data_IF_047219118578
#
_entry.id   IF_047219118578
#
_cell.length_a   1.000
_cell.length_b   1.000
_cell.length_c   1.000
_cell.angle_alpha   90.00
_cell.angle_beta   90.00
_cell.angle_gamma   90.00
#
_symmetry.space_group_name_H-M   'P 1'
#
loop_
_entity.id
_entity.type
_entity.pdbx_description
1 polymer ?
#
# COMPACT_ATOMS: atom_id res chain seq x y z
N UNK A 1 3.89 -22.73 -6.96
CA UNK A 1 2.10 -22.21 -6.66
C UNK A 1 2.32 -21.29 -7.91
N UNK A 2 0.59 -21.60 -8.63
CA UNK A 2 0.89 -21.36 -10.18
C UNK A 2 0.58 -19.93 -10.74
N UNK A 3 1.88 -19.27 -10.94
CA UNK A 3 1.47 -17.62 -10.96
C UNK A 3 1.51 -17.24 -12.18
N UNK A 4 1.10 -17.92 -13.64
CA UNK A 4 1.85 -17.79 -14.67
C UNK A 4 0.63 -16.95 -15.84
N UNK A 5 -0.46 -16.51 -15.32
CA UNK A 5 -1.57 -15.46 -15.43
C UNK A 5 -1.45 -14.22 -16.02
N UNK A 6 -1.11 -13.80 -17.16
CA UNK A 6 -0.98 -12.20 -17.52
C UNK A 6 -2.50 -11.78 -17.65
N UNK A 7 -2.70 -10.75 -16.99
CA UNK A 7 -4.37 -10.00 -17.09
C UNK A 7 -4.14 -8.38 -16.95
N UNK A 8 -5.25 -8.13 -17.04
CA UNK A 8 -5.86 -6.72 -17.22
C UNK A 8 -6.98 -6.56 -16.09
N UNK A 9 -6.71 -5.45 -14.99
CA UNK A 9 -7.75 -5.23 -14.46
C UNK A 9 -8.39 -3.60 -14.37
N UNK A 10 -9.51 -3.63 -14.35
CA UNK A 10 -10.08 -2.08 -15.11
C UNK A 10 -11.06 -1.77 -13.81
N UNK A 11 -10.75 -0.78 -13.30
CA UNK A 11 -11.77 -0.67 -12.18
C UNK A 11 -12.81 0.24 -12.49
N UNK A 12 -13.42 0.45 -11.57
CA UNK A 12 -14.78 1.13 -11.82
C UNK A 12 -15.61 1.67 -10.84
N UNK A 13 -16.28 2.84 -10.83
CA UNK A 13 -16.94 3.62 -9.76
C UNK A 13 -18.72 3.78 -9.69
N UNK A 14 -19.23 2.70 -9.61
CA UNK A 14 -20.58 3.14 -9.99
C UNK A 14 -21.85 3.01 -8.70
N UNK A 15 -22.25 3.72 -8.02
CA UNK A 15 -23.45 4.16 -7.45
C UNK A 15 -22.93 3.48 -6.19
N UNK A 16 -21.43 4.24 -5.10
CA UNK A 16 -21.56 3.95 -3.94
C UNK A 16 -20.73 2.45 -4.36
N UNK A 17 -20.61 1.84 -5.25
CA UNK A 17 -19.95 0.50 -5.44
C UNK A 17 -18.36 0.49 -6.25
N UNK A 18 -17.63 0.04 -6.08
CA UNK A 18 -16.19 -0.03 -6.38
C UNK A 18 -16.38 -1.44 -7.29
N UNK A 19 -15.86 -1.36 -8.41
CA UNK A 19 -16.32 -3.07 -9.66
C UNK A 19 -14.94 -2.94 -10.19
N UNK A 20 -14.44 -3.88 -9.85
CA UNK A 20 -12.81 -4.54 -10.22
C UNK A 20 -13.83 -5.59 -11.71
N UNK A 21 -12.67 -5.52 -13.01
CA UNK A 21 -13.41 -6.55 -14.00
C UNK A 21 -11.67 -6.64 -14.52
N UNK A 22 -11.53 -8.23 -14.44
CA UNK A 22 -10.46 -8.67 -14.49
C UNK A 22 -10.56 -9.85 -15.81
N UNK A 23 -9.39 -9.02 -16.87
CA UNK A 23 -9.41 -10.07 -17.76
C UNK A 23 -8.08 -10.63 -18.23
N UNK A 24 -7.94 -12.06 -18.06
CA UNK A 24 -6.86 -13.35 -18.73
C UNK A 24 -6.81 -13.12 -19.91
N UNK A 25 -4.91 -12.67 -20.20
CA UNK A 25 -4.71 -13.36 -21.72
C UNK A 25 -5.08 -14.56 -22.05
N UNK A 26 -4.58 -15.76 -21.37
CA UNK A 26 -5.11 -16.87 -21.67
C UNK A 26 -6.12 -17.34 -20.71
N UNK A 27 -7.34 -18.39 -21.42
CA UNK A 27 -8.36 -18.70 -20.62
C UNK A 27 -7.73 -19.14 -19.50
N UNK A 28 -8.60 -19.73 -18.48
CA UNK A 28 -8.24 -19.83 -17.27
C UNK A 28 -7.38 -21.30 -17.40
N UNK A 29 -6.37 -21.52 -16.56
CA UNK A 29 -5.05 -22.00 -16.45
C UNK A 29 -5.71 -24.32 -16.87
N UNK A 30 -6.89 -24.51 -15.98
CA UNK A 30 -7.22 -25.62 -15.40
C UNK A 30 -8.13 -26.72 -16.59
N UNK A 31 -8.40 -25.88 -18.07
CA UNK A 31 -8.34 -26.47 -18.64
C UNK A 31 -7.71 -26.23 -20.05
N UNK A 32 -6.64 -27.30 -20.09
CA UNK A 32 -5.97 -27.24 -21.55
C UNK A 32 -6.96 -28.08 -22.69
N UNK A 33 -8.03 -27.73 -22.34
CA UNK A 33 -8.83 -28.41 -23.40
C UNK A 33 -8.71 -27.48 -25.31
N UNK A 34 -7.57 -27.58 -25.62
CA UNK A 34 -7.28 -27.49 -26.98
C UNK A 34 -7.92 -25.80 -27.20
N UNK A 35 -7.42 -25.18 -26.92
CA UNK A 35 -7.52 -23.36 -27.43
C UNK A 35 -7.00 -23.84 -28.09
N UNK A 36 -7.56 -23.89 -29.58
CA UNK A 36 -7.34 -23.83 -31.06
C UNK A 36 -6.49 -22.44 -31.05
N UNK A 37 -5.23 -22.78 -32.19
CA UNK A 37 -4.64 -21.60 -32.19
C UNK A 37 -5.70 -20.30 -32.85
N UNK A 38 -6.13 -19.93 -31.74
CA UNK A 38 -7.43 -18.23 -32.19
C UNK A 38 -6.72 -17.61 -31.20
N UNK A 39 -6.58 -16.11 -31.44
CA UNK A 39 -6.49 -15.17 -30.52
C UNK A 39 -7.95 -14.94 -29.81
N UNK A 40 -8.00 -15.22 -28.48
CA UNK A 40 -9.11 -15.19 -27.64
C UNK A 40 -9.42 -13.63 -27.11
N UNK A 41 -10.70 -13.08 -27.21
CA UNK A 41 -10.84 -11.48 -26.47
C UNK A 41 -9.58 -10.75 -25.66
N UNK A 42 -9.60 -12.00 -24.41
CA UNK A 42 -8.28 -11.30 -23.68
C UNK A 42 -7.05 -11.08 -24.32
N UNK A 43 -6.62 -12.14 -25.36
CA UNK A 43 -5.30 -12.16 -25.52
C UNK A 43 -5.35 -11.12 -26.79
N UNK A 44 -6.10 -10.90 -27.45
CA UNK A 44 -6.37 -9.72 -28.64
C UNK A 44 -6.26 -8.33 -27.38
N UNK A 45 -6.94 -7.99 -26.55
CA UNK A 45 -6.80 -6.44 -26.11
C UNK A 45 -5.19 -6.89 -25.07
N UNK A 46 -4.83 -7.90 -24.57
CA UNK A 46 -4.03 -7.97 -24.20
C UNK A 46 -2.27 -7.42 -24.11
N UNK A 47 -2.47 -8.14 -25.37
CA UNK A 47 -1.20 -8.04 -27.05
C UNK A 47 -1.28 -6.76 -27.20
N UNK A 48 -2.78 -6.12 -27.59
CA UNK A 48 -2.50 -4.92 -28.09
C UNK A 48 -2.46 -3.79 -27.08
N UNK A 49 -2.72 -3.77 -26.13
CA UNK A 49 -2.33 -3.11 -24.77
C UNK A 49 -0.80 -2.93 -24.38
N UNK A 50 -0.30 -4.29 -24.25
CA UNK A 50 0.94 -4.75 -23.64
C UNK A 50 2.62 -4.06 -24.49
N UNK A 51 1.85 -3.54 -25.95
CA UNK A 51 2.75 -3.41 -26.99
C UNK A 51 2.64 -1.70 -26.65
N UNK A 52 1.86 -1.09 -26.29
CA UNK A 52 1.81 0.73 -26.22
C UNK A 52 2.05 0.60 -24.75
N UNK A 53 2.60 -0.28 -24.06
CA UNK A 53 3.27 0.12 -22.33
C UNK A 53 5.16 0.70 -22.62
N UNK A 54 5.67 1.53 -22.04
CA UNK A 54 6.74 1.46 -21.80
C UNK A 54 7.64 0.53 -21.07
N UNK A 55 8.65 0.63 -21.23
CA UNK A 55 9.85 -0.13 -20.82
C UNK A 55 9.65 -0.43 -19.14
N UNK A 56 9.45 0.68 -19.26
CA UNK A 56 9.70 1.28 -17.62
C UNK A 56 8.60 0.55 -16.90
N UNK A 57 7.65 1.06 -17.49
CA UNK A 57 6.29 0.56 -16.84
C UNK A 57 5.91 -0.85 -16.99
N UNK A 58 7.19 -1.99 -17.28
CA UNK A 58 7.18 -3.39 -16.62
C UNK A 58 8.34 -3.58 -15.87
N UNK A 59 7.53 -3.48 -14.60
CA UNK A 59 8.91 -4.08 -13.39
C UNK A 59 8.86 -5.47 -13.30
N UNK A 60 10.08 -5.60 -14.35
CA UNK A 60 10.71 -7.27 -14.37
C UNK A 60 11.74 -7.44 -13.07
N UNK A 61 10.68 -7.21 -11.66
CA UNK A 61 11.57 -8.00 -10.51
C UNK A 61 12.05 -9.24 -10.16
N UNK A 62 13.68 -9.33 -10.37
CA UNK A 62 14.00 -10.57 -10.87
C UNK A 62 13.49 -12.11 -9.85
N UNK A 63 12.90 -11.93 -8.81
CA UNK A 63 12.45 -13.09 -8.22
C UNK A 63 10.95 -12.74 -8.04
N UNK A 64 10.23 -11.55 -8.22
CA UNK A 64 8.52 -11.37 -7.66
C UNK A 64 8.08 -10.69 -9.62
N UNK A 65 7.38 -11.71 -10.53
CA UNK A 65 6.29 -11.52 -11.83
C UNK A 65 6.69 -10.09 -12.36
N UNK A 66 7.36 -9.64 -13.72
CA UNK A 66 6.75 -8.75 -14.28
C UNK A 66 5.67 -8.01 -13.84
N UNK A 67 5.53 -7.01 -13.51
CA UNK A 67 4.09 -5.65 -12.75
C UNK A 67 4.06 -4.76 -13.69
N UNK A 68 2.59 -4.79 -14.30
CA UNK A 68 2.27 -3.29 -14.95
C UNK A 68 1.83 -2.54 -14.27
N UNK A 69 2.59 -1.12 -14.41
CA UNK A 69 1.91 0.22 -13.96
C UNK A 69 0.56 0.72 -14.43
N UNK A 70 -0.26 1.40 -13.82
CA UNK A 70 -1.55 1.36 -14.52
C UNK A 70 -0.89 2.32 -15.74
N UNK A 71 -1.55 2.16 -16.53
CA UNK A 71 -0.87 3.35 -17.93
C UNK A 71 -1.54 4.79 -17.26
N UNK A 72 -0.73 5.93 -16.95
CA UNK A 72 -0.41 7.27 -16.57
C UNK A 72 -0.74 7.42 -18.65
N UNK A 73 -2.83 8.38 -18.92
CA UNK A 73 -2.41 9.19 -19.48
C UNK A 73 -1.06 8.93 -20.86
N UNK A 74 -0.76 7.90 -21.36
CA UNK A 74 0.22 8.30 -22.09
C UNK A 74 -0.09 9.05 -23.42
N UNK A 75 0.28 9.86 -24.31
CA UNK A 75 -0.03 10.27 -25.58
C UNK A 75 0.38 9.74 -26.67
N UNK A 76 0.43 8.59 -26.39
CA UNK A 76 0.28 7.56 -27.89
C UNK A 76 -1.18 7.52 -28.23
N UNK A 77 -1.55 8.35 -29.00
CA UNK A 77 -2.97 7.81 -29.48
C UNK A 77 -2.53 6.92 -30.46
N UNK A 78 -2.25 5.28 -30.01
CA UNK A 78 -2.34 4.27 -30.39
C UNK A 78 -3.93 3.77 -31.28
N UNK A 79 -4.11 4.03 -32.33
CA UNK A 79 -5.81 3.88 -32.37
C UNK A 79 -6.29 2.54 -32.05
N UNK A 80 -5.13 1.80 -32.40
CA UNK A 80 -5.62 0.28 -31.73
C UNK A 80 -6.27 -0.40 -30.28
N UNK A 81 -5.51 0.63 -29.62
CA UNK A 81 -5.15 -0.09 -27.55
C UNK A 81 -6.47 1.22 -27.99
N UNK A 82 -6.76 2.53 -28.02
CA UNK A 82 -7.64 3.38 -27.88
C UNK A 82 -9.19 2.66 -28.56
N UNK A 83 -9.38 1.87 -29.86
CA UNK A 83 -10.42 0.96 -30.21
C UNK A 83 -10.86 -0.06 -29.02
N UNK A 84 -9.78 -1.08 -28.20
CA UNK A 84 -9.96 -1.82 -28.01
C UNK A 84 -10.45 -1.35 -26.52
N UNK A 85 -9.86 -0.66 -25.97
CA UNK A 85 -10.35 -0.06 -24.60
C UNK A 85 -11.55 1.05 -24.77
N UNK A 86 -12.08 1.14 -26.05
CA UNK A 86 -13.42 1.79 -26.50
C UNK A 86 -14.60 0.34 -26.50
N UNK A 87 -13.87 -1.07 -27.25
CA UNK A 87 -14.78 -2.07 -27.04
C UNK A 87 -15.06 -2.65 -25.64
N UNK A 88 -14.08 -2.60 -24.74
CA UNK A 88 -14.05 -2.93 -23.40
C UNK A 88 -14.94 -2.08 -22.97
N UNK A 89 -14.84 -0.98 -22.69
CA UNK A 89 -15.89 0.22 -22.21
C UNK A 89 -17.26 -0.22 -22.58
N UNK A 90 -17.49 -0.35 -24.03
CA UNK A 90 -18.81 -0.67 -24.08
C UNK A 90 -19.26 -2.19 -23.59
N UNK A 91 -18.52 -3.02 -23.81
CA UNK A 91 -18.87 -4.54 -22.95
C UNK A 91 -19.26 -4.09 -21.64
N UNK A 92 -18.31 -3.26 -21.12
CA UNK A 92 -18.50 -2.88 -19.55
C UNK A 92 -20.21 -2.28 -18.86
N UNK A 93 -20.23 -1.31 -20.06
CA UNK A 93 -21.54 -0.71 -19.79
C UNK A 93 -22.57 -1.25 -20.24
N UNK A 94 -22.80 -2.24 -21.14
CA UNK A 94 -23.97 -3.14 -21.73
C UNK A 94 -24.13 -4.60 -20.52
N UNK A 95 -23.26 -4.53 -19.62
CA UNK A 95 -23.26 -5.63 -18.86
C UNK A 95 -23.30 -5.16 -17.53
N UNK A 96 -23.22 -4.03 -17.32
CA UNK A 96 -23.45 -3.17 -15.62
C UNK A 96 -24.84 -3.20 -15.17
N UNK A 97 -26.21 -2.87 -15.79
CA UNK A 97 -27.11 -2.83 -15.52
C UNK A 97 -27.30 -4.37 -14.94
N UNK A 98 -26.89 -5.75 -15.56
CA UNK A 98 -26.94 -7.49 -14.86
C UNK A 98 -26.38 -7.46 -13.72
N UNK A 99 -25.05 -7.35 -13.81
CA UNK A 99 -24.19 -7.47 -13.18
C UNK A 99 -24.52 -6.63 -11.57
N UNK A 100 -25.11 -5.16 -11.72
CA UNK A 100 -25.22 -4.90 -10.45
C UNK A 100 -27.09 -5.42 -10.43
N UNK A 101 -27.52 -6.02 -10.80
CA UNK A 101 -28.57 -6.64 -10.45
C UNK A 101 -28.81 -7.73 -9.60
N UNK A 102 -27.30 -8.93 -10.60
CA UNK A 102 -26.84 -9.75 -9.80
C UNK A 102 -26.69 -9.98 -8.23
N UNK A 103 -25.48 -8.59 -7.95
CA UNK A 103 -24.78 -8.45 -7.22
C UNK A 103 -25.61 -7.66 -6.00
N UNK A 104 -26.73 -7.26 -6.69
CA UNK A 104 -28.20 -6.72 -5.17
C UNK A 104 -29.00 -8.26 -5.18
N UNK A 105 -29.32 -9.12 -5.73
CA UNK A 105 -29.69 -10.28 -5.40
C UNK A 105 -29.03 -11.38 -4.61
N UNK A 106 -27.63 -11.47 -4.79
CA UNK A 106 -27.03 -12.19 -4.13
C UNK A 106 -26.69 -11.88 -2.03
N UNK A 107 -25.96 -10.17 -2.41
CA UNK A 107 -25.68 -9.70 -0.82
C UNK A 107 -27.23 -9.27 -0.63
N UNK A 108 -28.51 -9.13 -0.78
CA UNK A 108 -29.41 -9.05 -0.26
C UNK A 108 -29.67 -7.47 0.57
N UNK A 109 -28.76 -6.51 0.04
CA UNK A 109 -27.98 -5.18 0.84
C UNK A 109 -28.37 -4.12 -0.42
N UNK A 110 -27.96 -2.80 0.44
CA UNK A 110 -27.37 -1.77 -0.56
C UNK A 110 -25.64 -2.45 -1.37
N UNK A 111 -25.33 -1.93 -2.17
CA UNK A 111 -24.55 -2.10 -2.95
C UNK A 111 -23.64 -0.94 -2.70
N UNK A 112 -23.99 0.34 -1.73
CA UNK A 112 -23.35 1.42 -1.06
C UNK A 112 -21.71 0.61 -0.36
N UNK A 113 -20.52 0.86 -0.76
CA UNK A 113 -19.80 0.44 0.21
C UNK A 113 -18.87 -0.77 -0.37
N UNK A 114 -20.10 -1.48 -1.55
CA UNK A 114 -18.96 -2.64 -1.98
C UNK A 114 -18.09 -2.61 -3.05
N UNK A 115 -17.09 -4.01 -3.25
CA UNK A 115 -15.89 -3.71 -3.59
C UNK A 115 -16.60 -5.39 -4.47
N UNK A 116 -16.97 -4.99 -5.96
CA UNK A 116 -17.59 -6.07 -6.68
C UNK A 116 -16.21 -6.46 -7.80
N UNK A 117 -16.40 -8.16 -7.92
CA UNK A 117 -15.18 -8.39 -8.42
C UNK A 117 -16.49 -9.55 -9.49
N UNK A 118 -15.62 -8.59 -10.57
CA UNK A 118 -16.30 -9.87 -12.00
C UNK A 118 -15.15 -9.74 -13.07
N UNK A 119 -15.83 -10.96 -14.27
CA UNK A 119 -14.47 -11.67 -14.76
C UNK A 119 -15.37 -11.60 -16.48
N UNK A 120 -14.24 -11.15 -17.70
CA UNK A 120 -14.68 -11.19 -18.88
C UNK A 120 -14.39 -12.65 -19.21
N UNK A 121 -15.24 -13.12 -19.54
CA UNK A 121 -15.73 -14.59 -20.19
C UNK A 121 -15.82 -14.72 -21.61
N UNK A 122 -15.14 -15.64 -22.49
CA UNK A 122 -15.30 -15.95 -23.69
C UNK A 122 -16.18 -17.24 -23.70
N UNK A 123 -17.39 -17.35 -24.70
CA UNK A 123 -17.97 -18.31 -24.37
C UNK A 123 -17.96 -19.25 -25.49
N UNK A 124 -17.33 -20.48 -25.75
CA UNK A 124 -16.88 -21.20 -26.34
C UNK A 124 -17.61 -22.06 -26.88
N UNK A 125 -19.18 -21.41 -26.06
CA UNK A 125 -20.72 -22.62 -26.13
C UNK A 125 -20.96 -22.98 -27.61
N UNK A 126 -20.28 -22.07 -28.73
CA UNK A 126 -20.94 -22.09 -30.03
C UNK A 126 -19.83 -21.95 -31.27
N UNK A 127 -19.17 -23.03 -31.49
CA UNK A 127 -18.45 -23.78 -32.30
C UNK A 127 -18.43 -22.51 -33.79
N UNK A 128 -20.01 -22.11 -33.78
CA UNK A 128 -20.31 -21.64 -35.35
C UNK A 128 -20.47 -19.61 -35.10
N UNK A 129 -20.51 -19.14 -34.19
CA UNK A 129 -20.93 -17.88 -33.99
C UNK A 129 -19.52 -17.16 -33.37
N UNK A 130 -19.05 -16.15 -33.71
CA UNK A 130 -18.12 -15.30 -33.45
C UNK A 130 -18.41 -15.72 -31.86
N UNK A 131 -16.82 -15.55 -31.17
CA UNK A 131 -16.54 -15.57 -29.72
C UNK A 131 -17.46 -14.45 -29.61
N UNK A 132 -18.50 -14.50 -28.70
CA UNK A 132 -18.98 -13.14 -27.73
C UNK A 132 -18.37 -13.22 -26.07
N UNK A 133 -17.72 -12.00 -25.98
CA UNK A 133 -17.10 -11.90 -24.71
C UNK A 133 -18.65 -11.65 -23.56
N UNK A 134 -18.45 -11.86 -23.19
CA UNK A 134 -19.20 -11.54 -21.90
C UNK A 134 -18.93 -11.07 -20.45
N UNK A 135 -19.68 -10.44 -19.49
CA UNK A 135 -18.89 -9.97 -18.14
C UNK A 135 -19.71 -10.60 -17.16
N UNK A 136 -19.31 -11.66 -16.43
CA UNK A 136 -20.03 -12.58 -15.44
C UNK A 136 -19.45 -11.84 -14.18
N UNK A 137 -20.06 -11.74 -13.20
CA UNK A 137 -20.14 -11.60 -11.69
C UNK A 137 -19.49 -12.59 -10.99
N UNK A 138 -18.36 -12.30 -10.09
CA UNK A 138 -17.36 -13.33 -9.24
C UNK A 138 -18.23 -13.30 -7.97
N UNK A 139 -18.68 -11.83 -7.30
CA UNK A 139 -18.92 -11.73 -6.11
C UNK A 139 -18.56 -10.47 -5.52
N UNK A 140 -19.51 -10.45 -4.23
CA UNK A 140 -18.50 -8.82 -3.62
C UNK A 140 -17.47 -9.46 -2.77
N UNK A 141 -16.74 -8.70 -2.70
CA UNK A 141 -15.47 -9.23 -2.03
C UNK A 141 -15.45 -9.28 -0.57
N UNK A 142 -16.26 -8.95 0.13
CA UNK A 142 -16.60 -8.51 1.55
C UNK A 142 -17.21 -9.25 1.89
N UNK A 143 -18.59 -9.23 1.19
CA UNK A 143 -19.65 -10.16 1.72
C UNK A 143 -19.87 -11.61 1.01
N UNK A 144 -18.61 -11.76 -0.16
CA UNK A 144 -19.18 -13.25 -1.01
C UNK A 144 -17.64 -13.84 -0.79
N UNK A 145 -16.91 -13.22 -1.24
CA UNK A 145 -15.38 -13.84 -1.58
C UNK A 145 -14.76 -14.11 -0.14
N UNK A 146 -14.31 -13.08 0.25
CA UNK A 146 -13.64 -13.14 1.32
C UNK A 146 -14.06 -13.11 3.06
N UNK A 147 -15.29 -13.18 3.06
CA UNK A 147 -16.19 -13.53 4.24
C UNK A 147 -15.59 -13.86 5.54
N UNK A 148 -15.11 -15.31 5.31
CA UNK A 148 -14.80 -15.90 5.79
C UNK A 148 -13.42 -15.64 6.50
N UNK A 149 -12.93 -15.30 5.33
CA UNK A 149 -11.27 -14.77 6.55
C UNK A 149 -11.18 -13.34 6.64
N UNK A 150 -12.16 -12.90 6.78
CA UNK A 150 -11.99 -11.77 6.98
C UNK A 150 -12.08 -11.82 8.84
N UNK A 151 -11.30 -10.51 9.66
CA UNK A 151 -11.01 -11.19 10.88
C UNK A 151 -12.39 -10.50 11.62
N UNK A 152 -12.33 -11.57 12.69
CA UNK A 152 -13.62 -11.56 13.58
C UNK A 152 -13.54 -10.22 14.52
N UNK A 153 -14.73 -9.51 14.86
CA UNK A 153 -14.55 -8.42 16.42
C UNK A 153 -15.36 -9.21 17.14
N UNK A 154 -15.19 -9.29 18.46
CA UNK A 154 -15.57 -9.62 19.53
C UNK A 154 -16.43 -8.07 20.15
N UNK A 155 -17.46 -8.34 20.63
CA UNK A 155 -17.84 -6.95 20.98
C UNK A 155 -16.83 -5.76 21.95
N UNK A 156 -16.12 -6.45 22.61
CA UNK A 156 -15.30 -5.94 23.71
C UNK A 156 -14.20 -5.33 22.90
N UNK A 157 -13.51 -5.84 22.07
CA UNK A 157 -12.42 -5.52 21.29
C UNK A 157 -12.75 -3.69 20.38
N UNK A 158 -12.23 -2.96 20.93
CA UNK A 158 -12.06 -1.84 20.31
C UNK A 158 -13.31 -0.91 20.78
N UNK A 159 -14.17 -1.11 21.89
CA UNK A 159 -15.35 -0.66 22.82
C UNK A 159 -15.34 0.84 22.51
N UNK A 160 -14.70 1.45 22.36
CA UNK A 160 -14.47 3.15 22.32
C UNK A 160 -14.25 3.88 20.67
N UNK A 161 -14.45 2.74 19.84
CA UNK A 161 -14.68 3.15 18.17
C UNK A 161 -16.00 2.97 18.24
N UNK A 162 -16.67 3.46 17.21
CA UNK A 162 -17.68 3.22 16.21
C UNK A 162 -17.46 2.54 15.36
N UNK A 163 -18.30 1.51 15.23
CA UNK A 163 -18.54 0.09 14.30
C UNK A 163 -19.89 0.99 13.59
N UNK A 164 -19.35 0.68 12.06
CA UNK A 164 -20.58 0.79 11.23
C UNK A 164 -20.25 0.02 9.84
N UNK A 165 -21.71 -0.32 9.32
CA UNK A 165 -21.64 -1.18 8.54
C UNK A 165 -21.15 -0.41 6.95
N UNK A 166 -20.63 -1.45 6.38
CA UNK A 166 -20.30 -1.42 4.67
C UNK A 166 -21.13 -0.21 4.08
N UNK A 167 -22.42 -0.05 4.26
CA UNK A 167 -22.94 0.92 3.18
C UNK A 167 -22.80 2.04 3.99
N UNK A 168 -22.69 2.34 5.03
CA UNK A 168 -22.29 3.32 5.49
C UNK A 168 -21.14 4.57 4.01
N UNK A 169 -20.62 3.46 3.90
CA UNK A 169 -19.52 4.41 2.75
C UNK A 169 -21.08 4.74 1.03
N UNK A 170 -20.77 5.80 0.93
CA UNK A 170 -21.88 6.45 -0.26
C UNK A 170 -21.11 6.10 -1.31
N UNK A 171 -19.69 6.63 -1.44
CA UNK A 171 -19.27 6.91 -2.63
C UNK A 171 -17.40 6.67 -2.75
N UNK A 172 -16.64 6.01 -3.53
CA UNK A 172 -15.44 5.93 -3.71
C UNK A 172 -15.31 7.25 -4.76
N UNK A 173 -14.10 8.47 -4.00
CA UNK A 173 -14.61 9.04 -4.86
C UNK A 173 -13.06 9.33 -5.75
N UNK A 174 -12.47 8.81 -6.06
CA UNK A 174 -11.45 8.80 -7.43
C UNK A 174 -10.11 9.79 -7.39
N UNK A 175 -9.02 9.59 -6.76
CA UNK A 175 -8.06 10.48 -7.00
C UNK A 175 -7.71 10.02 -5.66
N UNK A 176 -6.30 9.18 -5.91
CA UNK A 176 -5.14 8.94 -5.09
C UNK A 176 -3.82 10.04 -6.20
N UNK A 177 -3.36 10.75 -6.08
CA UNK A 177 -2.07 10.81 -7.17
C UNK A 177 -0.90 9.96 -6.47
N UNK A 178 -0.83 8.95 -6.76
CA UNK A 178 0.54 7.29 -6.78
C UNK A 178 0.82 6.91 -7.44
N UNK A 179 1.71 6.20 -7.68
CA UNK A 179 3.15 5.89 -8.52
C UNK A 179 2.37 4.22 -8.67
N UNK A 180 1.41 4.16 -7.65
CA UNK A 180 0.57 2.23 -8.03
C UNK A 180 -0.90 2.50 -8.52
N UNK A 181 -1.16 3.84 -8.69
CA UNK A 181 -2.76 3.86 -9.52
C UNK A 181 -3.95 3.76 -8.70
N UNK A 182 -4.67 4.67 -9.23
CA UNK A 182 -5.74 5.36 -8.08
C UNK A 182 -6.01 4.09 -7.63
N UNK A 183 -6.33 2.96 -7.43
CA UNK A 183 -7.16 1.77 -7.14
C UNK A 183 -6.27 0.44 -6.60
N UNK A 184 -5.30 0.67 -6.54
CA UNK A 184 -4.31 -0.86 -6.67
C UNK A 184 -3.70 -0.75 -4.95
N UNK A 185 -3.87 0.33 -4.23
CA UNK A 185 -3.87 0.53 -3.13
C UNK A 185 -4.86 0.21 -1.87
N UNK A 186 -5.05 -0.54 -0.75
CA UNK A 186 -5.60 -0.75 0.19
C UNK A 186 -5.96 0.56 1.11
N UNK A 187 -5.65 1.99 0.44
CA UNK A 187 -6.45 3.07 1.43
C UNK A 187 -6.65 3.85 0.15
N UNK A 188 -8.34 4.02 0.05
CA UNK A 188 -9.00 4.72 -0.82
C UNK A 188 -10.14 5.46 -0.34
N UNK A 189 -9.55 6.98 -0.88
CA UNK A 189 -10.55 7.88 -0.88
C UNK A 189 -12.21 7.72 -0.92
N UNK A 190 -13.07 7.90 -0.03
CA UNK A 190 -14.49 7.75 0.19
C UNK A 190 -15.27 8.62 0.44
N UNK A 191 -16.47 8.84 0.30
CA UNK A 191 -17.62 9.61 0.62
C UNK A 191 -18.35 8.42 1.76
N UNK A 192 -18.41 9.06 2.91
CA UNK A 192 -19.10 7.89 3.87
C UNK A 192 -19.94 9.05 5.55
N UNK A 193 -20.71 8.46 6.11
CA UNK A 193 -21.30 9.34 6.85
C UNK A 193 -21.01 8.43 8.24
N UNK A 194 -20.77 9.08 9.25
CA UNK A 194 -20.17 8.65 10.41
C UNK A 194 -21.37 9.39 11.23
N UNK A 195 -22.12 8.08 12.21
CA UNK A 195 -23.05 9.06 13.20
C UNK A 195 -23.01 9.87 14.32
N UNK A 196 -21.40 9.41 14.48
CA UNK A 196 -20.98 10.25 15.79
C UNK A 196 -21.35 12.11 15.49
N UNK A 197 -20.52 12.24 14.36
CA UNK A 197 -20.86 13.60 13.82
C UNK A 197 -22.27 14.09 13.94
N UNK A 198 -22.55 15.26 14.40
CA UNK A 198 -23.43 15.46 14.42
C UNK A 198 -25.01 16.04 13.33
N UNK A 199 -24.25 16.07 12.34
CA UNK A 199 -25.33 16.19 10.78
C UNK A 199 -24.69 14.93 9.71
N UNK A 200 -25.80 13.97 9.13
CA UNK A 200 -25.58 13.36 8.38
C UNK A 200 -24.95 13.65 6.93
N UNK A 201 -24.40 14.42 7.02
CA UNK A 201 -23.54 14.86 5.62
C UNK A 201 -22.54 13.91 5.65
N UNK A 202 -22.31 13.59 3.85
CA UNK A 202 -21.53 12.71 3.86
C UNK A 202 -19.80 13.84 3.75
N UNK A 203 -19.40 12.81 4.57
CA UNK A 203 -17.78 13.30 4.66
C UNK A 203 -16.35 13.23 3.73
N UNK A 204 -15.98 13.00 3.18
CA UNK A 204 -14.63 12.90 2.56
C UNK A 204 -13.55 12.57 3.65
N UNK A 205 -13.48 11.22 3.53
CA UNK A 205 -12.50 10.16 4.21
C UNK A 205 -11.47 9.34 3.40
N UNK A 206 -10.42 8.74 3.88
CA UNK A 206 -10.09 7.88 3.78
C UNK A 206 -10.75 6.09 3.97
N UNK A 207 -10.55 5.22 3.61
CA UNK A 207 -11.13 3.83 3.67
C UNK A 207 -9.55 3.32 3.74
N UNK A 208 -9.24 2.65 4.87
CA UNK A 208 -8.19 1.53 4.87
C UNK A 208 -8.61 0.52 5.23
N UNK A 209 -8.37 -0.49 3.66
CA UNK A 209 -9.15 -1.55 3.94
C UNK A 209 -8.23 -2.80 3.85
N UNK A 210 -8.55 -4.00 4.63
CA UNK A 210 -7.54 -5.41 4.39
C UNK A 210 -7.42 -5.57 3.11
N UNK A 211 -5.54 -5.61 2.67
CA UNK A 211 -5.43 -6.29 1.18
C UNK A 211 -5.44 -6.99 0.82
N UNK A 212 -6.32 -7.60 -0.32
CA UNK A 212 -6.78 -8.58 -1.05
C UNK A 212 -5.72 -9.12 -2.49
N UNK A 213 -4.94 -9.08 -2.77
CA UNK A 213 -4.43 -9.63 -3.74
C UNK A 213 -5.15 -9.52 -4.73
N UNK A 214 -5.11 -9.60 -6.28
CA UNK A 214 -5.78 -9.66 -7.05
C UNK A 214 -5.07 -11.11 -7.75
N UNK A 215 -6.29 -11.98 -7.27
CA UNK A 215 -5.59 -13.49 -7.55
C UNK A 215 -6.05 -13.88 -8.84
N UNK A 216 -5.29 -14.85 -9.64
CA UNK A 216 -5.52 -15.59 -10.87
C UNK A 216 -6.46 -16.97 -10.31
N UNK A 217 -7.04 -16.88 -9.46
CA UNK A 217 -8.18 -18.12 -8.39
C UNK A 217 -9.92 -17.24 -8.26
N UNK A 218 -9.74 -16.17 -8.58
CA UNK A 218 -11.10 -15.47 -8.97
C UNK A 218 -11.68 -16.05 -10.18
N UNK A 219 -11.11 -16.90 -10.53
CA UNK A 219 -12.16 -17.32 -12.00
C UNK A 219 -13.71 -17.84 -11.50
N UNK A 220 -14.64 -17.76 -12.15
CA UNK A 220 -15.66 -18.49 -11.89
C UNK A 220 -15.60 -20.20 -12.16
N UNK A 221 -14.57 -20.58 -13.16
CA UNK A 221 -13.76 -21.71 -13.61
C UNK A 221 -13.05 -22.01 -12.41
N UNK A 222 -12.29 -21.59 -11.52
CA UNK A 222 -11.41 -21.83 -10.33
C UNK A 222 -12.60 -22.34 -9.04
N UNK A 223 -13.22 -21.12 -8.78
CA UNK A 223 -14.41 -21.48 -7.78
C UNK A 223 -15.64 -23.01 -8.29
N UNK A 224 -15.76 -23.64 -9.46
CA UNK A 224 -16.65 -24.56 -9.54
C UNK A 224 -15.44 -25.88 -9.48
N UNK A 225 -13.82 -25.73 -9.96
CA UNK A 225 -13.22 -26.50 -9.86
C UNK A 225 -12.56 -26.86 -8.23
N UNK A 226 -12.78 -25.80 -7.36
CA UNK A 226 -12.90 -26.24 -5.74
C UNK A 226 -14.04 -26.81 -5.14
N UNK A 227 -15.18 -26.14 -6.13
CA UNK A 227 -16.66 -27.02 -5.66
C UNK A 227 -16.32 -28.65 -5.99
N UNK A 228 -15.65 -28.71 -7.53
CA UNK A 228 -15.94 -30.40 -7.65
C UNK A 228 -15.05 -31.09 -7.36
N UNK A 229 -13.51 -30.86 -6.97
CA UNK A 229 -12.30 -31.82 -6.50
C UNK A 229 -11.81 -31.30 -5.22
N UNK A 230 -12.53 -30.73 -4.36
CA UNK A 230 -11.93 -30.44 -3.25
C UNK A 230 -10.62 -29.78 -2.95
N UNK A 231 -10.02 -28.59 -2.82
CA UNK A 231 -8.62 -28.27 -1.88
C UNK A 231 -8.41 -29.34 -1.18
N UNK A 232 -6.78 -29.44 -1.40
CA UNK A 232 -6.68 -29.61 0.02
C UNK A 232 -6.82 -28.48 1.06
N UNK A 233 -7.60 -29.13 1.96
CA UNK A 233 -7.57 -28.30 3.39
C UNK A 233 -6.21 -27.29 3.88
N UNK A 234 -6.94 -25.80 3.68
CA UNK A 234 -5.52 -24.62 4.08
C UNK A 234 -4.66 -24.24 3.76
N UNK A 235 -4.94 -24.21 1.96
CA UNK A 235 -4.21 -22.94 0.80
C UNK A 235 -5.07 -22.19 1.22
N UNK A 236 -4.99 -20.51 1.37
CA UNK A 236 -5.92 -19.43 0.92
C UNK A 236 -6.03 -19.35 -0.30
N UNK A 237 -7.29 -18.85 -0.43
CA UNK A 237 -7.66 -18.42 -1.98
C UNK A 237 -7.25 -16.93 -2.24
N UNK A 238 -6.92 -16.82 -1.15
CA UNK A 238 -6.16 -15.02 -1.63
C UNK A 238 -4.95 -14.93 -0.32
N UNK A 239 -3.72 -13.87 -0.68
CA UNK A 239 -3.49 -13.58 0.41
C UNK A 239 -3.46 -12.23 1.02
N UNK A 240 -4.03 -12.70 2.51
CA UNK A 240 -4.48 -11.16 2.93
C UNK A 240 -3.67 -11.03 4.17
N UNK A 241 -2.58 -10.32 4.22
CA UNK A 241 -1.98 -10.02 5.88
C UNK A 241 -2.61 -8.81 6.52
N UNK A 242 -3.66 -9.93 7.22
CA UNK A 242 -4.72 -9.88 8.59
C UNK A 242 -3.76 -9.58 9.60
N UNK A 243 -2.87 -9.81 9.92
CA UNK A 243 -1.39 -9.76 11.10
C UNK A 243 -1.29 -8.62 10.52
N UNK A 244 -0.18 -7.73 9.88
CA UNK A 244 0.17 -6.35 9.90
C UNK A 244 -1.31 -5.33 9.92
N UNK A 245 -2.47 -5.51 9.45
CA UNK A 245 -3.92 -4.56 9.49
C UNK A 245 -4.21 -4.58 10.56
N UNK A 246 -4.12 -5.85 11.40
CA UNK A 246 -4.49 -5.57 12.59
C UNK A 246 -3.31 -5.08 13.73
N UNK A 247 -2.50 -4.89 13.66
CA UNK A 247 -1.40 -4.44 14.52
C UNK A 247 -1.25 -3.31 14.23
N UNK A 248 -1.22 -2.38 12.87
CA UNK A 248 -1.20 -1.27 12.95
C UNK A 248 -2.89 -0.61 13.45
N UNK A 249 -4.13 -1.42 13.37
CA UNK A 249 -5.09 -1.19 14.31
C UNK A 249 -5.01 -0.89 15.55
N UNK A 250 -4.66 -1.80 16.00
CA UNK A 250 -4.13 -2.03 17.82
C UNK A 250 -3.54 -0.89 17.88
N UNK A 251 -2.33 -0.43 16.89
CA UNK A 251 -1.59 0.73 17.29
C UNK A 251 -2.23 2.07 17.67
N UNK A 252 -3.03 2.59 16.12
CA UNK A 252 -3.76 3.49 16.36
C UNK A 252 -4.95 3.56 17.49
N UNK A 253 -5.94 2.18 17.81
CA UNK A 253 -6.49 2.43 18.87
C UNK A 253 -6.38 2.70 20.21
N UNK A 254 -4.99 2.73 20.41
CA UNK A 254 -4.06 2.20 21.69
C UNK A 254 -3.45 4.16 22.19
N UNK A 255 -2.99 4.18 21.03
CA UNK A 255 -2.21 5.43 20.75
C UNK A 255 -2.86 6.80 21.54
N UNK A 256 -2.18 7.21 22.53
CA UNK A 256 -2.69 8.91 22.84
C UNK A 256 -2.62 9.93 21.83
N UNK A 257 -3.95 10.71 21.72
CA UNK A 257 -3.54 11.46 20.29
C UNK A 257 -2.49 12.54 20.70
N UNK A 258 -1.60 12.81 19.58
CA UNK A 258 -1.07 13.67 19.28
C UNK A 258 -0.97 14.49 17.97
N UNK A 259 -0.63 15.77 18.03
CA UNK A 259 -1.07 16.21 16.73
C UNK A 259 0.03 15.99 15.52
N UNK A 260 1.09 15.43 16.04
CA UNK A 260 2.23 15.07 14.82
C UNK A 260 1.77 13.53 14.75
N UNK A 261 1.19 12.84 14.84
CA UNK A 261 1.28 11.45 14.96
C UNK A 261 -0.84 11.05 14.32
N UNK A 262 -0.92 10.17 13.23
CA UNK A 262 -2.24 10.32 12.46
C UNK A 262 -3.23 9.88 14.07
N UNK A 263 -4.38 10.32 14.00
CA UNK A 263 -5.24 10.53 14.59
C UNK A 263 -5.78 8.61 14.70
N UNK A 264 -6.29 8.36 16.13
CA UNK A 264 -7.15 6.95 16.27
C UNK A 264 -8.10 7.40 14.73
N UNK A 265 -8.83 5.74 14.63
CA UNK A 265 -9.65 5.83 12.92
C UNK A 265 -11.12 6.60 13.98
N UNK A 266 -11.52 7.11 12.75
CA UNK A 266 -13.27 7.38 12.94
C UNK A 266 -14.45 6.64 13.38
N UNK A 267 -14.11 5.67 12.41
CA UNK A 267 -14.93 4.35 12.61
C UNK A 267 -14.55 2.98 12.05
N UNK A 268 -14.60 1.61 12.94
CA UNK A 268 -14.22 0.56 11.79
C UNK A 268 -15.46 0.46 11.19
N UNK A 269 -15.30 -0.57 10.22
CA UNK A 269 -15.94 -0.18 8.84
C UNK A 269 -16.24 -2.16 9.02
N UNK A 270 -17.41 -2.56 9.00
CA UNK A 270 -17.64 -4.28 9.20
C UNK A 270 -18.78 -4.61 7.84
N UNK A 271 -18.93 -6.05 7.90
CA UNK A 271 -19.61 -6.69 7.04
C UNK A 271 -20.60 -7.45 8.28
N UNK A 272 -21.88 -7.99 7.87
CA UNK A 272 -22.40 -8.86 8.70
C UNK A 272 -23.07 -8.04 9.57
N UNK A 273 -23.64 -8.80 10.97
CA UNK A 273 -24.09 -7.95 12.51
C UNK A 273 -23.07 -7.29 13.22
N UNK A 274 -22.19 -6.91 12.50
CA UNK A 274 -20.88 -6.17 13.16
C UNK A 274 -20.00 -6.97 13.62
N UNK A 275 -19.60 -7.94 13.17
CA UNK A 275 -18.72 -8.99 13.59
C UNK A 275 -17.35 -8.78 12.68
N UNK A 276 -17.79 -9.03 11.85
CA UNK A 276 -16.69 -9.45 10.74
C UNK A 276 -15.87 -7.79 10.64
N UNK A 277 -14.62 -7.92 10.60
CA UNK A 277 -13.92 -5.97 10.38
C UNK A 277 -13.45 -6.51 8.35
N UNK A 278 -13.75 -5.05 8.09
CA UNK A 278 -13.58 -5.00 6.59
C UNK A 278 -12.32 -3.81 6.41
N UNK A 279 -12.33 -2.97 7.02
CA UNK A 279 -11.41 -1.82 7.73
C UNK A 279 -11.74 -0.90 8.61
N UNK A 280 -11.06 0.61 7.90
CA UNK A 280 -11.46 1.70 9.11
C UNK A 280 -11.55 2.81 8.09
N UNK A 281 -12.28 3.68 8.64
CA UNK A 281 -12.20 5.15 8.09
C UNK A 281 -10.92 6.15 8.84
N UNK A 282 -10.47 6.76 7.89
CA UNK A 282 -9.44 7.54 8.56
C UNK A 282 -9.67 9.40 8.33
N UNK A 283 -9.38 9.95 8.82
CA UNK A 283 -9.45 11.54 8.19
C UNK A 283 -8.33 11.63 7.01
N UNK A 284 -9.14 12.14 5.95
CA UNK A 284 -8.45 12.67 4.63
C UNK A 284 -7.23 13.60 5.04
N UNK A 285 -6.21 13.33 5.01
CA UNK A 285 -5.26 14.60 4.17
C UNK A 285 -4.71 14.59 3.05
N UNK A 286 -3.80 16.01 2.53
CA UNK A 286 -4.50 16.32 0.74
C UNK A 286 -2.76 16.10 0.66
N UNK A 287 -2.03 16.25 1.75
CA UNK A 287 -0.69 16.10 0.74
C UNK A 287 0.51 15.49 1.27
N UNK A 288 1.86 14.72 0.99
CA UNK A 288 2.98 14.49 1.06
C UNK A 288 4.19 15.46 1.86
N UNK A 289 4.90 15.10 2.81
CA UNK A 289 6.18 16.25 2.16
C UNK A 289 7.12 16.18 1.44
N UNK A 290 7.11 14.92 0.80
CA UNK A 290 7.72 14.21 -0.01
C UNK A 290 7.42 15.18 -1.57
N UNK A 291 6.53 15.14 -2.05
CA UNK A 291 5.93 15.77 -3.20
C UNK A 291 6.05 17.20 -3.29
N UNK A 292 6.62 17.99 -1.98
CA UNK A 292 6.01 19.45 -2.33
C UNK A 292 8.45 19.54 -1.73
N UNK A 293 8.86 19.04 -1.07
CA UNK A 293 10.11 19.18 -1.30
C UNK A 293 10.65 19.25 -2.25
N UNK A 294 10.38 18.87 -3.36
CA UNK A 294 10.68 18.48 -4.70
C UNK A 294 11.17 19.88 -5.53
N UNK A 295 10.32 20.87 -5.09
CA UNK A 295 10.40 22.67 -5.16
C UNK A 295 12.25 23.08 -5.05
N UNK A 296 12.56 23.45 -5.88
CA UNK A 296 14.79 23.83 -5.83
C UNK A 296 14.77 25.18 -5.14
N UNK A 297 13.25 26.18 -4.58
CA UNK A 297 13.56 27.42 -4.06
C UNK A 297 14.40 27.01 -2.83
N UNK A 298 15.42 27.23 -2.60
CA UNK A 298 16.72 27.46 -1.66
C UNK A 298 16.13 28.53 -0.77
N UNK A 299 15.18 29.37 0.17
CA UNK A 299 15.39 30.05 0.86
C UNK A 299 15.36 30.21 2.24
N UNK A 300 15.59 31.36 3.31
CA UNK A 300 15.64 31.08 4.41
C UNK A 300 14.09 30.65 4.98
N UNK A 301 13.16 31.38 4.34
CA UNK A 301 11.71 30.98 4.78
C UNK A 301 11.22 29.46 4.53
N UNK A 302 11.99 28.83 3.49
CA UNK A 302 12.14 27.38 3.07
C UNK A 302 13.12 26.57 4.56
N UNK A 303 14.09 26.85 4.68
CA UNK A 303 14.91 26.69 5.69
C UNK A 303 14.10 26.56 7.50
N UNK A 304 13.18 27.44 7.60
CA UNK A 304 12.85 27.46 8.94
C UNK A 304 11.63 26.49 8.68
N UNK A 305 10.69 26.58 7.72
CA UNK A 305 9.78 25.67 7.66
C UNK A 305 10.42 24.16 7.73
N UNK A 306 11.17 23.47 6.60
CA UNK A 306 12.16 22.53 6.80
C UNK A 306 12.27 22.08 8.31
N UNK A 307 12.76 22.86 8.85
CA UNK A 307 13.16 22.68 10.56
C UNK A 307 11.88 22.82 11.41
N UNK A 308 11.33 23.05 11.19
CA UNK A 308 9.98 22.81 11.87
C UNK A 308 9.24 21.86 11.69
N UNK A 309 9.05 21.00 10.66
CA UNK A 309 8.82 20.08 10.37
C UNK A 309 9.69 18.61 10.43
N UNK A 310 11.06 19.25 10.98
CA UNK A 310 11.67 18.24 11.03
C UNK A 310 11.51 18.21 12.97
N UNK A 311 11.45 19.17 13.59
CA UNK A 311 10.83 19.60 15.06
C UNK A 311 9.77 18.06 15.30
N UNK A 312 8.65 18.82 14.29
CA UNK A 312 7.61 18.15 14.20
C UNK A 312 7.37 16.51 14.00
N UNK A 313 8.16 15.85 13.41
CA UNK A 313 8.62 14.65 13.19
C UNK A 313 9.15 14.02 14.92
N UNK A 314 10.27 14.40 15.31
CA UNK A 314 11.03 14.42 16.11
C UNK A 314 9.91 14.25 17.50
N UNK A 315 9.58 15.03 17.45
CA UNK A 315 8.19 15.36 18.32
C UNK A 315 7.07 14.24 17.97
N UNK A 316 6.62 13.81 16.90
CA UNK A 316 6.09 12.53 16.82
C UNK A 316 6.63 11.22 17.34
N UNK A 317 8.13 11.06 16.78
CA UNK A 317 8.92 9.73 16.84
C UNK A 317 8.94 9.43 18.99
N UNK A 318 9.05 10.88 19.40
CA UNK A 318 9.33 10.73 20.68
C UNK A 318 8.10 10.24 21.51
N UNK A 319 7.07 10.82 20.99
CA UNK A 319 5.41 10.51 21.47
C UNK A 319 5.87 8.65 21.35
N UNK A 320 5.90 8.29 19.99
CA UNK A 320 5.69 6.67 19.40
C UNK A 320 6.13 5.78 20.72
N UNK A 321 7.89 7.04 20.72
CA UNK A 321 8.46 5.67 21.90
C UNK A 321 8.35 6.04 23.25
N UNK A 322 7.58 7.00 23.80
CA UNK A 322 7.13 7.18 25.42
C UNK A 322 5.94 6.02 25.59
N UNK A 323 5.05 5.56 24.51
CA UNK A 323 4.27 4.54 24.66
C UNK A 323 4.14 3.42 23.93
N UNK A 324 6.14 3.23 23.88
CA UNK A 324 6.30 1.80 23.66
C UNK A 324 6.16 1.23 22.03
N UNK A 325 5.78 2.09 21.37
CA UNK A 325 5.89 1.70 19.69
C UNK A 325 7.04 2.82 19.07
N UNK A 326 8.13 1.66 18.02
CA UNK A 326 8.94 1.91 17.35
C UNK A 326 8.15 2.12 15.94
N UNK A 327 8.56 3.04 15.48
CA UNK A 327 7.95 3.11 13.82
C UNK A 327 9.05 2.17 12.81
N UNK A 328 8.59 1.01 12.35
CA UNK A 328 9.29 -0.22 11.84
C UNK A 328 9.97 0.41 10.44
N UNK A 329 9.53 1.22 9.73
CA UNK A 329 9.26 1.75 8.36
C UNK A 329 9.52 2.96 7.95
N UNK A 330 10.33 3.84 9.19
CA UNK A 330 10.52 5.19 9.44
C UNK A 330 10.63 5.96 8.25
N UNK A 331 10.00 6.74 7.37
CA UNK A 331 10.45 7.29 5.97
C UNK A 331 9.70 8.70 5.68
N UNK A 332 9.77 9.37 4.82
CA UNK A 332 9.17 10.74 4.49
C UNK A 332 7.71 10.35 3.31
N UNK A 333 7.69 9.39 2.89
CA UNK A 333 6.88 8.62 2.19
C UNK A 333 5.68 7.91 3.48
N UNK A 334 6.37 8.04 4.56
CA UNK A 334 5.09 7.65 5.64
C UNK A 334 4.77 8.74 6.74
N UNK A 335 4.95 10.32 6.10
CA UNK A 335 4.50 11.06 6.20
C UNK A 335 3.57 11.84 5.43
N UNK A 336 2.60 12.91 5.99
CA UNK A 336 1.52 13.79 5.52
C UNK A 336 1.62 15.15 6.10
N UNK A 337 0.95 15.97 5.30
CA UNK A 337 0.68 17.58 5.53
C UNK A 337 -0.65 17.54 6.02
N UNK A 338 -1.02 18.16 7.21
CA UNK A 338 -2.27 18.91 7.27
C UNK A 338 -1.90 20.22 7.57
N UNK A 339 -1.98 21.20 6.31
CA UNK A 339 -1.42 22.29 5.90
C UNK A 339 -0.40 22.19 6.64
N UNK A 340 -0.11 23.08 7.44
CA UNK A 340 1.49 23.28 7.35
C UNK A 340 2.56 22.56 8.74
N UNK A 341 1.39 21.43 8.92
CA UNK A 341 2.12 21.01 9.93
C UNK A 341 2.45 19.10 9.44
N UNK A 342 3.63 18.48 9.83
CA UNK A 342 3.81 16.99 9.75
C UNK A 342 3.27 16.05 10.89
N UNK A 343 2.55 14.86 9.93
CA UNK A 343 1.98 13.86 10.95
C UNK A 343 2.36 12.59 9.83
N UNK A 344 3.28 11.72 11.22
CA UNK A 344 3.63 10.43 11.22
C UNK A 344 2.10 9.56 10.89
N UNK A 345 2.60 8.48 9.59
CA UNK A 345 1.26 7.37 9.70
C UNK A 345 2.03 6.28 9.04
N UNK A 346 1.33 5.21 8.96
CA UNK A 346 1.53 3.94 8.24
C UNK A 346 2.28 2.71 9.44
N UNK A 347 1.61 2.93 10.65
CA UNK A 347 2.15 2.01 11.73
C UNK A 347 1.96 0.24 11.47
N UNK A 348 1.89 0.04 10.08
CA UNK A 348 1.83 -1.38 9.97
C UNK A 348 3.29 -2.11 10.66
N UNK A 349 3.18 -3.25 11.36
CA UNK A 349 4.15 -3.69 11.98
C UNK A 349 5.18 -4.29 10.91
N UNK A 350 6.24 -4.47 10.88
CA UNK A 350 7.01 -5.44 9.80
C UNK A 350 7.99 -6.36 10.97
N UNK A 351 8.67 -7.18 10.58
CA UNK A 351 9.93 -7.90 10.78
C UNK A 351 10.85 -7.47 9.96
N UNK A 352 10.91 -7.23 9.24
CA UNK A 352 11.73 -6.54 7.84
C UNK A 352 12.19 -5.20 8.24
N UNK A 353 13.11 -4.84 8.89
CA UNK A 353 14.01 -3.27 9.27
C UNK A 353 14.05 -2.76 7.46
N UNK A 354 13.81 -1.39 7.69
CA UNK A 354 13.65 -0.55 6.09
C UNK A 354 13.99 0.80 6.66
N UNK A 355 15.00 1.31 6.05
CA UNK A 355 15.49 2.67 5.98
C UNK A 355 15.29 2.72 4.55
N UNK A 356 14.02 3.77 4.25
CA UNK A 356 13.51 3.62 2.78
C UNK A 356 14.39 5.07 2.33
N UNK A 357 14.96 6.15 3.11
CA UNK A 357 15.59 6.95 3.02
C UNK A 357 17.06 7.06 3.00
N UNK A 358 17.52 6.08 3.28
CA UNK A 358 19.58 5.64 3.37
C UNK A 358 19.43 4.48 3.58
N UNK A 359 20.94 4.56 3.90
CA UNK A 359 21.44 2.84 3.92
C UNK A 359 20.82 2.39 5.23
N UNK A 360 21.50 0.91 4.97
CA UNK A 360 20.96 0.10 6.17
C UNK A 360 21.28 0.49 7.06
N UNK A 361 20.76 0.43 8.52
CA UNK A 361 21.32 0.23 9.36
C UNK A 361 22.88 -0.92 9.85
N UNK A 362 23.91 -0.14 10.75
CA UNK A 362 25.21 -1.21 10.73
C UNK A 362 25.07 -2.56 11.01
N UNK A 363 23.76 -2.24 12.45
CA UNK A 363 23.58 -3.11 13.02
C UNK A 363 22.45 -4.13 12.28
N UNK A 364 21.49 -3.34 11.54
CA UNK A 364 20.57 -4.45 10.66
C UNK A 364 21.52 -5.15 9.07
N UNK A 365 22.51 -4.76 9.03
CA UNK A 365 23.43 -4.95 8.18
C UNK A 365 24.65 -6.51 9.04
N UNK A 366 24.37 -6.15 9.47
CA UNK A 366 25.42 -7.24 10.62
C UNK A 366 26.78 -7.02 10.75
N UNK A 367 26.71 -5.57 10.37
CA UNK A 367 28.48 -4.65 10.68
C UNK A 367 28.52 -5.22 12.06
N UNK A 368 27.80 -4.99 12.93
CA UNK A 368 27.87 -4.58 14.77
C UNK A 368 26.55 -5.65 15.24
N UNK A 369 27.50 -6.66 16.29
CA UNK A 369 26.73 -6.95 17.07
C UNK A 369 26.62 -6.35 18.45
N UNK A 370 25.31 -6.22 19.31
CA UNK A 370 25.11 -5.84 20.76
C UNK A 370 25.48 -6.65 21.61
N UNK A 371 26.54 -6.56 22.46
CA UNK A 371 26.48 -7.50 23.53
C UNK A 371 26.53 -6.99 25.02
N UNK A 372 25.62 -7.26 25.11
CA UNK A 372 25.14 -6.98 26.96
C UNK A 372 26.16 -7.87 28.06
N UNK A 373 26.71 -6.49 28.39
CA UNK A 373 27.68 -6.84 30.00
C UNK A 373 26.79 -7.62 30.97
N UNK A 374 27.69 -7.89 31.83
CA UNK A 374 27.07 -8.57 32.84
C UNK A 374 26.64 -6.98 34.22
N UNK A 375 27.18 -5.88 33.52
CA UNK A 375 26.80 -4.83 33.96
C UNK A 375 25.99 -4.30 34.07
N UNK A 376 25.00 -4.78 32.82
CA UNK A 376 23.94 -4.22 31.95
C UNK A 376 24.12 -3.13 31.14
N UNK A 377 25.64 -2.72 31.03
CA UNK A 377 26.35 -1.97 29.80
C UNK A 377 26.02 -2.89 28.91
N UNK A 378 25.89 -1.84 27.30
CA UNK A 378 25.80 -2.44 26.39
C UNK A 378 27.30 -1.76 25.62
N UNK A 379 27.91 -2.93 25.00
CA UNK A 379 29.22 -2.91 24.05
C UNK A 379 28.41 -3.08 22.80
N UNK A 380 29.07 -2.35 21.42
CA UNK A 380 29.48 -2.26 19.82
C UNK A 380 30.31 -2.78 19.64
N UNK A 381 30.64 -4.39 19.60
CA UNK A 381 31.43 -4.77 18.71
C UNK A 381 31.56 -5.12 17.15
N UNK A 382 32.45 -4.88 16.17
CA UNK A 382 32.22 -4.86 15.04
C UNK A 382 32.66 -6.59 14.75
N UNK A 383 31.96 -7.20 13.79
CA UNK A 383 31.03 -8.39 13.35
C UNK A 383 32.51 -8.88 12.35
N UNK A 384 33.37 -9.77 12.13
CA UNK A 384 34.32 -10.00 11.34
C UNK A 384 33.25 -10.99 10.63
N UNK A 385 32.44 -11.64 10.44
CA UNK A 385 31.66 -12.14 9.21
C UNK A 385 30.13 -11.50 9.23
N UNK A 386 29.91 -10.44 8.71
CA UNK A 386 28.58 -9.73 8.88
C UNK A 386 27.33 -10.88 8.25
N UNK A 387 26.40 -11.03 8.79
CA UNK A 387 25.17 -11.57 8.45
C UNK A 387 24.08 -10.75 8.56
N UNK A 388 23.71 -9.94 7.31
CA UNK A 388 22.06 -9.49 7.59
C UNK A 388 21.37 -10.02 8.64
N UNK A 389 20.62 -9.00 9.58
CA UNK A 389 19.97 -9.44 10.50
C UNK A 389 18.39 -8.35 9.68
N UNK A 390 18.32 -8.21 8.94
CA UNK A 390 17.44 -7.12 8.65
C UNK A 390 15.82 -7.47 8.65
N UNK A 391 15.84 -9.21 8.02
CA UNK A 391 14.92 -9.59 8.26
C UNK A 391 14.03 -10.39 9.63
N UNK A 392 14.90 -10.31 10.50
CA UNK A 392 15.37 -10.69 12.02
C UNK A 392 15.24 -9.61 13.07
N UNK A 393 15.83 -8.44 12.78
CA UNK A 393 16.05 -7.87 14.01
C UNK A 393 14.87 -7.22 14.58
N UNK A 394 14.09 -6.41 13.94
CA UNK A 394 12.40 -5.93 14.48
C UNK A 394 11.46 -7.04 15.79
N UNK A 395 11.81 -8.43 15.42
CA UNK A 395 11.36 -9.45 15.99
C UNK A 395 12.32 -9.80 17.28
N UNK A 396 13.83 -9.76 16.98
CA UNK A 396 14.90 -10.14 17.98
C UNK A 396 14.78 -9.62 19.21
N UNK A 397 15.06 -8.12 18.77
CA UNK A 397 15.97 -7.25 19.93
C UNK A 397 15.12 -6.89 20.84
N UNK A 398 13.06 -6.53 20.80
CA UNK A 398 12.52 -5.94 21.66
C UNK A 398 12.60 -7.13 22.58
N UNK A 399 12.46 -8.21 22.32
CA UNK A 399 12.31 -9.61 23.74
C UNK A 399 13.67 -9.36 24.04
N UNK A 400 14.49 -9.65 23.41
CA UNK A 400 16.08 -10.15 23.86
C UNK A 400 17.12 -8.79 24.74
N UNK A 401 16.63 -7.48 24.03
CA UNK A 401 17.05 -6.24 24.39
C UNK A 401 16.44 -5.31 24.88
N UNK A 402 17.46 -4.79 26.03
CA UNK A 402 16.93 -3.20 26.63
C UNK A 402 15.98 -2.00 25.65
N UNK A 403 15.37 -1.23 26.05
CA UNK A 403 15.01 0.01 24.57
C UNK A 403 15.83 0.83 23.99
N UNK A 404 16.72 1.19 24.71
CA UNK A 404 18.11 1.40 24.14
C UNK A 404 18.71 1.26 23.09
N UNK A 405 18.86 0.10 22.50
CA UNK A 405 19.02 -0.56 21.51
C UNK A 405 18.17 -0.40 20.13
N UNK A 406 17.13 -0.10 20.43
CA UNK A 406 15.86 0.48 19.37
C UNK A 406 15.83 1.46 19.45
N UNK A 407 16.05 2.06 20.08
CA UNK A 407 16.57 3.99 19.97
C UNK A 407 17.57 4.02 18.92
N UNK A 408 18.88 3.64 18.94
CA UNK A 408 20.14 3.34 18.22
C UNK A 408 19.06 3.03 16.54
N UNK A 409 18.48 2.43 16.53
CA UNK A 409 18.40 2.04 14.92
C UNK A 409 17.21 2.90 14.40
N UNK A 410 16.10 3.27 15.40
CA UNK A 410 15.59 4.81 15.20
C UNK A 410 15.81 6.01 15.05
N UNK A 411 17.19 6.45 15.96
CA UNK A 411 18.16 7.68 15.40
C UNK A 411 18.58 7.46 13.68
N UNK A 412 19.18 6.41 13.63
CA UNK A 412 19.93 5.90 12.50
C UNK A 412 18.65 6.33 11.22
N UNK A 413 17.56 5.59 10.94
CA UNK A 413 16.95 6.39 10.38
C UNK A 413 16.23 7.17 10.16
N UNK A 414 15.94 8.39 11.44
CA UNK A 414 15.69 9.46 11.59
C UNK A 414 16.55 9.95 11.34
N UNK A 415 17.58 10.03 10.93
CA UNK A 415 19.07 10.51 10.23
C UNK A 415 19.28 10.74 9.20
N UNK A 416 18.56 9.74 8.70
CA UNK A 416 18.42 9.53 6.92
C UNK A 416 16.96 10.47 6.34
N UNK A 417 16.16 10.19 7.00
CA UNK A 417 14.80 11.48 7.02
C UNK A 417 14.97 12.65 7.10
N UNK A 418 16.13 13.36 8.18
CA UNK A 418 16.25 14.46 8.35
C UNK A 418 17.34 14.85 7.33
N UNK A 419 18.35 13.88 7.00
CA UNK A 419 19.14 14.26 5.40
C UNK A 419 17.75 14.97 4.71
N UNK A 420 17.32 13.47 3.89
CA UNK A 420 16.21 14.31 3.14
C UNK A 420 15.41 15.60 3.39
N UNK A 421 14.98 15.42 4.11
CA UNK A 421 13.95 16.55 4.63
C UNK A 421 14.64 17.36 4.60
N UNK A 422 15.50 18.24 5.07
CA UNK A 422 16.78 19.28 5.21
C UNK A 422 17.36 19.49 4.40
N UNK A 423 17.61 18.57 3.46
CA UNK A 423 18.22 18.46 2.12
C UNK A 423 19.46 18.68 2.60
N UNK A 424 20.21 17.82 3.70
CA UNK A 424 21.71 18.51 4.23
C UNK A 424 22.25 17.24 4.63
N UNK A 425 23.98 17.41 4.56
CA UNK A 425 24.44 16.31 3.82
C UNK A 425 25.04 15.92 4.97
N UNK A 426 24.91 13.81 5.21
CA UNK A 426 24.86 13.36 5.95
C UNK A 426 25.75 12.17 5.65
N UNK A 427 26.99 12.46 6.76
CA UNK A 427 28.14 10.72 6.21
C UNK A 427 27.51 9.79 7.27
N UNK A 428 27.40 8.67 6.12
CA UNK A 428 27.32 7.63 6.46
C UNK A 428 28.13 6.17 6.56
N UNK A 429 29.60 6.48 6.94
CA UNK A 429 30.66 5.70 7.08
C UNK A 429 30.73 4.63 6.65
N UNK A 430 29.68 3.80 7.46
CA UNK A 430 30.08 2.29 7.41
C UNK A 430 28.79 1.84 6.25
N UNK A 431 27.97 2.52 5.60
CA UNK A 431 27.57 1.90 4.79
C UNK A 431 28.32 1.64 3.34
N UNK A 432 27.98 1.00 2.81
CA UNK A 432 28.47 0.63 0.85
C UNK A 432 27.43 1.64 -0.37
N UNK A 433 28.80 2.05 -0.83
CA UNK A 433 28.08 2.85 -1.66
C UNK A 433 26.73 2.34 -2.67
N UNK A 434 26.46 1.33 -2.77
CA UNK A 434 25.20 0.41 -3.43
C UNK A 434 23.99 0.99 -2.33
N UNK A 435 24.52 1.22 -1.01
CA UNK A 435 23.51 1.30 -0.28
C UNK A 435 22.16 2.43 -0.27
N UNK A 436 23.14 3.48 -0.99
CA UNK A 436 22.22 4.90 -1.33
C UNK A 436 21.35 5.35 -2.52
N UNK A 437 20.95 4.17 -2.95
CA UNK A 437 19.81 4.27 -3.78
C UNK A 437 18.47 4.49 -3.66
N UNK A 438 18.14 5.42 -4.05
CA UNK A 438 17.98 6.19 -4.88
C UNK A 438 18.20 7.71 -4.85
N UNK A 439 18.67 7.55 -3.67
CA UNK A 439 19.09 9.64 -3.08
C UNK A 439 20.46 10.02 -2.91
N UNK A 440 21.46 9.76 -3.56
CA UNK A 440 22.99 9.79 -3.20
C UNK A 440 23.38 11.71 -3.38
N UNK A 441 22.54 12.45 -3.24
CA UNK A 441 22.60 14.04 -3.27
C UNK A 441 22.94 14.03 -2.04
N UNK A 442 22.68 13.96 -0.99
CA UNK A 442 22.83 13.69 0.45
C UNK A 442 23.29 13.26 1.40
N UNK A 443 23.56 11.99 0.94
CA UNK A 443 23.90 10.69 1.78
C UNK A 443 25.12 10.56 1.51
N UNK A 444 26.50 10.07 2.14
CA UNK A 444 27.83 10.20 1.56
C UNK A 444 28.21 9.03 2.64
N UNK A 445 29.47 7.83 2.24
CA UNK A 445 30.53 7.41 2.29
C UNK A 445 31.41 7.88 3.49
N UNK A 446 31.76 9.36 2.68
CA UNK A 446 32.68 10.11 2.92
C UNK A 446 32.68 11.64 2.94
N UNK A 447 33.26 12.42 3.99
CA UNK A 447 32.88 13.86 3.51
C UNK A 447 33.18 14.41 2.62
N UNK A 448 32.61 15.06 2.22
CA UNK A 448 32.68 16.23 0.82
C UNK A 448 33.38 17.21 1.18
N UNK A 449 34.58 17.48 0.23
CA UNK A 449 35.61 18.15 0.20
C UNK A 449 34.24 19.38 -0.08
N UNK A 450 35.72 20.14 0.74
CA UNK A 450 34.80 21.97 1.08
C UNK A 450 35.15 22.73 -0.47
N UNK A 451 33.66 23.27 -1.01
CA UNK A 451 33.46 23.46 -2.53
C UNK A 451 33.02 22.87 -3.19
N UNK A 452 33.09 21.48 -3.49
CA UNK A 452 32.38 20.53 -4.32
C UNK A 452 30.92 20.80 -4.52
N UNK A 453 30.36 21.47 -4.19
CA UNK A 453 28.49 21.90 -4.20
C UNK A 453 28.88 23.24 -3.24
N UNK A 454 28.91 24.64 -3.72
CA UNK A 454 28.39 26.05 -3.22
C UNK A 454 27.23 26.12 -3.19
N UNK A 455 25.77 25.28 -4.07
CA UNK A 455 24.86 25.86 -3.84
C UNK A 455 24.14 24.71 -2.19
N UNK A 456 24.92 23.89 -1.91
CA UNK A 456 24.72 23.01 -0.91
C UNK A 456 25.27 23.75 0.27
N UNK A 457 26.73 23.94 0.28
CA UNK A 457 26.94 24.88 1.80
C UNK A 457 25.94 26.04 1.75
N UNK A 458 25.57 27.10 0.68
CA UNK A 458 25.04 27.89 0.86
C UNK A 458 23.96 27.81 1.43
N UNK A 459 23.28 26.49 1.03
CA UNK A 459 21.80 26.14 1.84
C UNK A 459 22.18 25.67 3.22
N UNK A 460 23.02 24.62 3.67
CA UNK A 460 23.43 24.23 4.59
C UNK A 460 23.47 25.45 5.88
N UNK A 461 24.43 26.34 5.60
CA UNK A 461 24.73 27.68 6.29
C UNK A 461 23.05 28.43 7.08
N UNK A 462 22.21 28.01 6.37
CA UNK A 462 20.87 28.86 6.82
C UNK A 462 20.23 27.33 7.96
N UNK A 463 20.65 26.37 7.93
CA UNK A 463 20.80 25.68 8.74
C UNK A 463 21.72 26.24 10.50
N UNK A 464 20.41 25.65 11.39
CA UNK A 464 21.42 25.62 12.96
C UNK A 464 22.76 24.96 12.84
N UNK A 465 23.60 25.56 13.50
CA UNK A 465 25.11 24.95 13.36
C UNK A 465 24.65 24.37 14.06
N UNK A 466 24.79 22.38 14.49
CA UNK A 466 24.70 21.31 15.42
C UNK A 466 26.45 21.98 16.26
N UNK A 467 25.95 22.50 17.62
CA UNK A 467 27.09 22.67 18.30
C UNK A 467 27.27 21.82 19.31
#
# INVERSE_FOLDING_TARGET
>A
MNWAQRGLRLTVVHRGALINIVLYSHGSPQRPSVVLPGDSYGKVLFDAVQSSWPASAKIDDGDEEGRWLPRLEYKGDDPTVCQQEQRLLALVCSSLPRLLQEAQQQTGASLCGSQLWAEITTSDRYADQEAHAGIDLVGDLFRNIALDNLPSLSEAQYSSMHRIDMSAIKGYLGRTPGHDGEWRSNVLPVSAVIPAQSELADVELVFKTICISTPPTLSREHQILIELDGLPEGIPLFWTDTSAFLGELAVLATMPAHPNVIPAPLALVTVADGSKLVGWLQRRFEDHPADDLASEKRSHLEAQRRLRLALELCRGLQHLWRHGFYHPDLSLDNTLLDGDRLILMDFQPHTTYNNKDGPTAPEAAGHWDVVLSDDQAFSYERCHRPVSRRGTIMEDWPEEMPGEVMERLLVFSLGSVLSRLLQCRVVFSSADQDDFFPFPLYQHTQVPTPGDNSAQEAWETLLPSLS
#
